data_IF_082590890551
#
_entry.id   IF_082590890551
#
_cell.length_a   1.000
_cell.length_b   1.000
_cell.length_c   1.000
_cell.angle_alpha   90.00
_cell.angle_beta   90.00
_cell.angle_gamma   90.00
#
_symmetry.space_group_name_H-M   'P 1'
#
loop_
_entity.id
_entity.type
_entity.pdbx_description
1 polymer ?
#
# COMPACT_ATOMS: atom_id res chain seq x y z
N UNK A 1 24.11 19.50 -6.82
CA UNK A 1 24.02 17.85 -7.48
C UNK A 1 25.22 18.05 -8.64
N UNK A 2 25.71 17.20 -9.08
CA UNK A 2 26.31 17.04 -9.96
C UNK A 2 25.11 15.75 -11.09
N UNK A 3 24.91 16.65 -11.82
CA UNK A 3 23.39 15.99 -12.93
C UNK A 3 23.81 14.44 -13.19
N UNK A 4 23.54 14.02 -12.24
CA UNK A 4 23.87 11.71 -12.58
C UNK A 4 22.91 12.62 -14.33
N UNK A 5 24.10 11.73 -14.83
CA UNK A 5 23.43 10.94 -16.63
C UNK A 5 22.43 9.50 -16.11
N UNK A 6 21.12 9.96 -16.48
CA UNK A 6 20.06 8.68 -16.76
C UNK A 6 21.05 7.99 -17.26
N UNK A 7 20.92 6.56 -16.84
CA UNK A 7 21.31 5.09 -17.25
C UNK A 7 19.99 4.27 -16.96
N UNK A 8 19.37 3.81 -18.32
CA UNK A 8 18.46 2.96 -18.62
C UNK A 8 19.15 1.30 -17.91
N UNK A 9 20.37 1.10 -18.45
CA UNK A 9 20.29 -0.54 -17.74
C UNK A 9 20.73 -0.50 -16.05
N UNK A 10 20.49 0.81 -15.57
CA UNK A 10 20.27 0.81 -14.07
C UNK A 10 18.85 0.21 -13.18
N UNK A 11 17.76 0.18 -14.60
CA UNK A 11 16.54 -0.81 -14.57
C UNK A 11 16.45 -2.55 -14.58
N UNK A 12 17.55 -2.88 -15.26
CA UNK A 12 17.87 -4.34 -15.25
C UNK A 12 17.56 -5.65 -14.53
N UNK A 13 18.33 -4.85 -13.02
CA UNK A 13 17.85 -5.65 -11.95
C UNK A 13 16.30 -5.61 -11.48
N UNK A 14 15.54 -4.83 -11.97
CA UNK A 14 14.32 -4.60 -12.12
C UNK A 14 13.02 -5.65 -12.69
N UNK A 15 14.13 -5.21 -13.99
CA UNK A 15 13.42 -5.73 -14.99
C UNK A 15 13.63 -7.60 -14.69
N UNK A 16 14.57 -7.96 -14.44
CA UNK A 16 15.11 -9.60 -14.49
C UNK A 16 13.81 -9.64 -13.14
N UNK A 17 13.85 -9.28 -12.06
CA UNK A 17 13.28 -10.10 -10.65
C UNK A 17 11.58 -9.99 -11.22
N UNK A 18 11.03 -8.96 -12.58
CA UNK A 18 9.64 -8.97 -12.53
C UNK A 18 9.83 -10.03 -13.65
N UNK A 19 10.51 -10.19 -14.71
CA UNK A 19 10.49 -11.37 -14.91
C UNK A 19 10.97 -12.88 -14.96
N UNK A 20 11.19 -12.88 -13.89
CA UNK A 20 12.11 -14.00 -13.07
C UNK A 20 10.28 -14.62 -12.55
N UNK A 21 9.63 -13.56 -11.19
CA UNK A 21 8.60 -13.54 -10.68
C UNK A 21 7.30 -13.84 -11.35
N UNK A 22 7.18 -13.26 -12.56
CA UNK A 22 5.89 -12.96 -13.18
C UNK A 22 6.07 -14.06 -14.15
N UNK A 23 6.91 -14.30 -14.90
CA UNK A 23 7.12 -15.07 -16.26
C UNK A 23 7.00 -16.57 -15.59
N UNK A 24 7.48 -16.57 -14.43
CA UNK A 24 7.31 -18.28 -13.77
C UNK A 24 6.57 -18.56 -13.99
N UNK A 25 5.31 -17.69 -13.29
CA UNK A 25 4.05 -18.44 -12.60
C UNK A 25 3.08 -18.00 -14.38
N UNK A 26 3.25 -17.22 -15.38
CA UNK A 26 2.90 -17.50 -16.40
C UNK A 26 2.98 -18.88 -17.16
N UNK A 27 4.57 -19.28 -17.34
CA UNK A 27 4.73 -20.58 -17.62
C UNK A 27 4.72 -21.68 -16.90
N UNK A 28 4.23 -21.63 -15.92
CA UNK A 28 4.22 -23.12 -14.94
C UNK A 28 2.58 -22.63 -14.87
N UNK A 29 1.85 -21.79 -14.62
CA UNK A 29 0.83 -21.93 -14.40
C UNK A 29 0.41 -21.80 -12.66
N UNK A 30 1.95 -21.24 -11.74
CA UNK A 30 1.89 -21.82 -10.58
C UNK A 30 2.99 -20.76 -10.06
N UNK A 31 2.42 -19.60 -9.56
CA UNK A 31 3.42 -18.42 -8.97
C UNK A 31 4.37 -18.92 -7.87
N UNK A 32 4.33 -20.11 -7.11
CA UNK A 32 5.01 -20.20 -5.73
C UNK A 32 6.14 -21.11 -6.50
N UNK A 33 6.10 -21.93 -7.94
CA UNK A 33 7.54 -22.49 -8.13
C UNK A 33 8.88 -22.22 -7.81
N UNK A 34 8.49 -20.59 -8.33
CA UNK A 34 9.88 -20.24 -7.58
C UNK A 34 9.58 -19.06 -6.74
N UNK A 35 10.57 -19.69 -5.44
CA UNK A 35 10.35 -18.35 -4.22
C UNK A 35 10.38 -17.36 -4.54
N UNK A 36 9.49 -16.33 -4.61
CA UNK A 36 9.76 -14.78 -4.82
C UNK A 36 11.23 -14.39 -4.21
N UNK A 37 11.22 -14.94 -3.06
CA UNK A 37 12.82 -14.63 -2.33
C UNK A 37 14.39 -15.31 -3.35
N UNK A 38 14.18 -15.89 -3.90
CA UNK A 38 15.19 -16.67 -4.84
C UNK A 38 15.17 -15.37 -6.03
N UNK A 39 13.55 -14.98 -6.48
CA UNK A 39 14.26 -14.48 -8.03
C UNK A 39 14.60 -13.04 -7.37
N UNK A 40 14.27 -12.37 -6.52
CA UNK A 40 14.82 -11.24 -5.85
C UNK A 40 16.29 -10.98 -5.02
N UNK A 41 16.39 -12.48 -4.67
CA UNK A 41 18.17 -12.38 -4.84
C UNK A 41 18.88 -12.76 -5.71
N UNK A 42 18.38 -13.19 -6.80
CA UNK A 42 19.03 -13.23 -8.20
C UNK A 42 19.12 -11.35 -8.76
N UNK A 43 18.22 -10.62 -8.91
CA UNK A 43 17.90 -9.31 -9.07
C UNK A 43 18.82 -8.69 -8.31
N UNK A 44 19.07 -8.98 -7.28
CA UNK A 44 20.06 -8.19 -6.07
C UNK A 44 21.68 -8.64 -6.20
N UNK A 45 21.89 -9.76 -6.98
CA UNK A 45 22.71 -10.10 -7.16
C UNK A 45 23.34 -9.69 -8.34
N UNK A 46 22.41 -9.40 -9.35
CA UNK A 46 22.56 -8.92 -10.65
C UNK A 46 23.08 -7.43 -10.67
N UNK A 47 22.15 -6.38 -9.51
CA UNK A 47 22.29 -4.75 -9.00
C UNK A 47 23.38 -4.90 -8.77
N UNK A 48 24.05 -5.75 -7.76
CA UNK A 48 25.65 -5.49 -7.03
C UNK A 48 26.69 -5.93 -8.11
N UNK A 49 26.21 -6.77 -9.06
CA UNK A 49 27.69 -6.94 -10.25
C UNK A 49 27.57 -6.30 -11.25
N UNK A 50 26.74 -4.95 -11.42
CA UNK A 50 26.47 -3.60 -12.51
C UNK A 50 27.39 -3.00 -11.70
N UNK A 51 27.62 -1.69 -12.32
CA UNK A 51 28.74 -0.77 -11.93
C UNK A 51 29.90 -0.90 -11.85
N UNK A 52 30.59 -1.69 -12.41
CA UNK A 52 31.83 -2.16 -12.32
C UNK A 52 32.96 -1.01 -12.45
N UNK A 53 32.45 0.55 -11.89
CA UNK A 53 33.85 1.41 -11.58
C UNK A 53 33.47 1.37 -10.73
N UNK A 54 32.31 1.14 -9.57
CA UNK A 54 32.23 1.10 -8.32
C UNK A 54 32.90 -0.06 -7.65
N UNK A 55 33.71 -0.16 -6.40
CA UNK A 55 33.68 -1.44 -5.47
C UNK A 55 32.77 -1.68 -4.87
N UNK A 56 33.36 -3.04 -4.57
CA UNK A 56 31.86 -3.94 -4.20
C UNK A 56 31.18 -3.67 -2.82
N UNK A 57 32.29 -2.64 -1.84
CA UNK A 57 31.93 -2.66 -0.41
C UNK A 57 31.09 -1.28 -0.76
N UNK A 58 31.28 -0.32 -1.33
CA UNK A 58 30.25 0.85 -1.74
C UNK A 58 28.94 0.15 -1.90
N UNK A 59 29.18 -0.36 -3.03
CA UNK A 59 27.70 -1.54 -3.49
C UNK A 59 26.85 -1.89 -2.55
N UNK A 60 27.71 -2.59 -1.75
CA UNK A 60 27.11 -3.43 -0.67
C UNK A 60 26.51 -2.42 0.89
N UNK A 61 27.35 -1.34 0.96
CA UNK A 61 26.80 -0.11 1.83
C UNK A 61 26.07 0.71 1.31
N UNK A 62 25.80 0.91 0.01
CA UNK A 62 24.24 1.58 -1.06
C UNK A 62 23.29 0.86 -0.81
N UNK A 63 23.41 -0.18 -0.70
CA UNK A 63 22.56 -1.66 -0.80
C UNK A 63 22.16 -1.47 1.09
N UNK A 64 22.96 -1.75 1.97
CA UNK A 64 22.23 -1.48 3.07
C UNK A 64 21.77 -0.49 3.58
N UNK A 65 22.02 0.67 3.03
CA UNK A 65 21.41 2.02 2.99
C UNK A 65 19.56 2.18 2.50
N UNK A 66 19.83 1.48 1.68
CA UNK A 66 18.40 1.48 0.62
C UNK A 66 17.57 0.24 1.36
N UNK A 67 18.07 -1.02 1.99
CA UNK A 67 17.59 -1.52 3.12
C UNK A 67 17.08 -1.33 4.55
N UNK A 68 18.12 -0.23 4.66
CA UNK A 68 17.91 0.68 6.52
C UNK A 68 17.07 1.47 6.39
N UNK A 69 16.23 1.77 5.13
CA UNK A 69 15.93 3.13 5.10
C UNK A 69 14.25 3.04 5.58
N UNK A 70 14.18 4.56 6.75
CA UNK A 70 13.27 4.99 7.88
C UNK A 70 11.75 3.86 7.52
N UNK A 71 10.98 3.60 6.00
CA UNK A 71 9.83 3.33 5.67
C UNK A 71 9.75 2.23 5.73
N UNK A 72 10.78 1.70 5.28
CA UNK A 72 10.96 -0.05 5.10
C UNK A 72 11.02 -0.76 6.08
N UNK A 73 11.97 -0.03 7.22
CA UNK A 73 12.00 -0.57 8.72
C UNK A 73 10.75 -0.56 9.44
N UNK A 74 10.28 0.32 9.31
CA UNK A 74 8.69 0.96 10.07
C UNK A 74 7.37 -0.04 9.10
N UNK A 75 8.06 -0.67 7.98
CA UNK A 75 6.90 -1.70 7.37
C UNK A 75 7.30 -2.99 7.42
N UNK A 76 8.63 -3.33 8.40
CA UNK A 76 9.15 -4.61 8.96
C UNK A 76 8.60 -4.59 10.25
N UNK A 77 8.43 -3.74 11.27
CA UNK A 77 7.89 -3.20 12.31
C UNK A 77 6.47 -3.56 12.40
N UNK A 78 5.66 -3.02 11.51
CA UNK A 78 4.19 -3.41 11.59
C UNK A 78 4.22 -4.91 11.11
N UNK A 79 5.09 -5.36 9.91
CA UNK A 79 4.74 -6.93 9.86
C UNK A 79 4.46 -7.79 11.26
N UNK A 80 5.74 -7.31 11.58
CA UNK A 80 6.15 -8.22 13.10
C UNK A 80 5.57 -8.32 14.06
N UNK A 81 5.14 -7.03 14.45
CA UNK A 81 3.74 -6.53 15.46
C UNK A 81 2.20 -7.40 14.81
N UNK A 82 2.18 -7.13 13.64
CA UNK A 82 0.91 -7.71 13.21
C UNK A 82 0.44 -9.26 12.79
N UNK A 83 1.68 -9.81 12.39
CA UNK A 83 1.97 -11.34 12.42
C UNK A 83 1.61 -11.80 14.44
N UNK A 84 2.08 -11.19 15.40
CA UNK A 84 1.98 -11.44 16.96
C UNK A 84 0.97 -11.04 17.33
N UNK A 85 0.09 -9.60 16.51
CA UNK A 85 -1.41 -9.63 16.97
C UNK A 85 -2.49 -10.98 16.44
N UNK A 86 -2.20 -11.09 15.41
CA UNK A 86 -3.19 -11.47 14.37
C UNK A 86 -3.25 -13.34 14.89
N UNK A 87 -1.92 -14.11 15.46
CA UNK A 87 -2.12 -14.73 15.97
C UNK A 87 -2.04 -15.22 17.10
N UNK A 88 -1.79 -14.36 17.86
CA UNK A 88 -2.35 -14.09 19.55
C UNK A 88 -3.95 -13.88 19.53
N UNK A 89 -4.64 -12.96 18.77
CA UNK A 89 -6.31 -12.93 18.78
C UNK A 89 -6.93 -13.85 18.08
N UNK A 90 -6.07 -15.41 17.16
CA UNK A 90 -6.41 -16.15 16.78
C UNK A 90 -6.71 -16.85 17.74
N UNK A 91 -5.46 -17.24 18.23
CA UNK A 91 -5.63 -18.29 19.50
C UNK A 91 -6.25 -18.47 20.59
N UNK A 92 -6.97 -17.04 20.92
CA UNK A 92 -7.52 -17.08 21.75
C UNK A 92 -8.85 -16.81 20.99
N UNK A 93 -9.36 -17.28 20.26
CA UNK A 93 -10.85 -17.19 19.16
C UNK A 93 -11.28 -16.24 18.71
N UNK A 94 -10.15 -14.59 19.04
CA UNK A 94 -11.43 -13.47 18.58
C UNK A 94 -11.47 -13.45 17.35
N UNK A 95 -10.68 -14.02 16.73
CA UNK A 95 -11.26 -13.92 15.09
C UNK A 95 -12.66 -14.57 14.75
N UNK A 96 -12.61 -16.34 15.24
CA UNK A 96 -14.07 -16.68 15.12
C UNK A 96 -14.94 -15.46 15.94
N UNK A 97 -14.63 -14.97 16.88
CA UNK A 97 -15.95 -14.71 17.64
C UNK A 97 -15.80 -13.01 16.59
N UNK A 98 -15.16 -12.16 15.89
CA UNK A 98 -15.54 -10.98 15.59
C UNK A 98 -15.76 -11.35 13.90
N UNK A 99 -15.88 -12.77 13.24
CA UNK A 99 -16.38 -13.14 11.91
C UNK A 99 -18.28 -12.75 12.31
N UNK A 100 -17.73 -14.47 13.47
CA UNK A 100 -19.50 -14.86 13.46
C UNK A 100 -20.38 -13.25 14.14
N UNK A 101 -19.82 -12.57 15.03
CA UNK A 101 -20.58 -11.25 14.89
C UNK A 101 -20.86 -10.62 13.75
N UNK A 102 -19.78 -10.47 12.80
CA UNK A 102 -20.39 -9.42 11.40
C UNK A 102 -21.29 -10.45 10.73
N UNK A 103 -21.31 -12.02 10.58
CA UNK A 103 -21.86 -12.41 9.72
C UNK A 103 -23.71 -12.70 10.37
N UNK A 104 -23.49 -12.38 11.67
CA UNK A 104 -25.15 -12.16 12.67
C UNK A 104 -25.82 -10.92 12.07
N UNK A 105 -25.24 -10.01 12.04
CA UNK A 105 -25.88 -8.25 11.91
C UNK A 105 -25.66 -8.02 10.38
N UNK A 106 -24.96 -8.46 9.47
CA UNK A 106 -24.59 -8.11 8.25
C UNK A 106 -24.73 -8.93 7.08
N UNK A 107 -25.91 -9.44 5.80
CA UNK A 107 -25.97 -10.09 5.02
C UNK A 107 -24.84 -9.96 4.55
N UNK A 108 -24.15 -11.28 4.12
CA UNK A 108 -22.66 -11.72 3.68
C UNK A 108 -22.70 -10.93 2.49
N UNK A 109 -23.45 -10.68 1.50
CA UNK A 109 -23.75 -10.20 0.07
C UNK A 109 -23.13 -8.30 0.49
N UNK A 110 -22.69 -7.93 1.94
CA UNK A 110 -22.39 -6.54 2.34
C UNK A 110 -21.07 -6.65 3.10
N UNK A 111 -20.83 -7.62 3.32
CA UNK A 111 -19.81 -8.05 4.39
C UNK A 111 -18.41 -7.41 3.58
N UNK A 112 -18.31 -7.89 2.22
CA UNK A 112 -16.88 -7.20 1.51
C UNK A 112 -17.03 -5.63 1.47
N UNK A 113 -17.71 -5.28 0.93
CA UNK A 113 -18.01 -3.88 0.95
C UNK A 113 -17.67 -3.25 1.78
N UNK A 114 -18.36 -3.74 3.29
CA UNK A 114 -17.91 -3.21 4.54
C UNK A 114 -16.50 -3.46 5.14
N UNK A 115 -15.97 -4.22 4.47
CA UNK A 115 -14.57 -4.55 4.98
C UNK A 115 -13.96 -2.90 4.30
N UNK A 116 -14.58 -2.66 3.22
CA UNK A 116 -13.61 -1.87 1.97
C UNK A 116 -14.15 -0.17 2.91
N UNK A 117 -15.39 0.08 3.18
CA UNK A 117 -15.32 1.13 3.86
C UNK A 117 -14.99 1.27 5.54
N UNK A 118 -14.75 0.30 6.45
CA UNK A 118 -14.08 0.61 7.46
C UNK A 118 -12.41 0.40 6.94
N UNK A 119 -11.89 -0.10 6.19
CA UNK A 119 -10.24 0.07 5.89
C UNK A 119 -10.17 1.46 5.09
N UNK A 120 -11.36 2.47 4.14
CA UNK A 120 -11.25 3.46 3.95
C UNK A 120 -11.45 4.59 5.19
N UNK A 121 -12.41 4.48 6.43
CA UNK A 121 -12.14 5.30 7.48
C UNK A 121 -11.08 4.74 7.98
N UNK A 122 -10.64 4.17 8.54
CA UNK A 122 -9.36 3.70 9.08
C UNK A 122 -8.26 4.34 8.64
N UNK A 123 -8.25 3.82 7.59
CA UNK A 123 -6.55 5.03 5.99
C UNK A 123 -6.65 5.79 6.77
N UNK A 124 -7.81 6.52 6.28
CA UNK A 124 -8.07 8.33 6.35
C UNK A 124 -7.90 8.66 7.74
N UNK A 125 -8.23 8.65 8.68
CA UNK A 125 -7.82 8.38 10.50
C UNK A 125 -6.26 8.49 10.60
N UNK A 126 -5.92 6.89 10.43
CA UNK A 126 -4.14 6.91 10.52
C UNK A 126 -3.31 7.70 10.06
N UNK A 127 -3.84 7.70 8.87
CA UNK A 127 -3.10 8.05 7.41
C UNK A 127 -2.01 7.18 7.30
N UNK A 128 -2.02 6.05 7.40
CA UNK A 128 -1.20 5.02 6.50
C UNK A 128 -2.40 3.52 6.09
N UNK A 129 -1.77 3.57 5.29
CA UNK A 129 -2.58 2.31 4.18
C UNK A 129 -2.09 0.77 4.84
N UNK A 130 -0.52 1.13 5.15
CA UNK A 130 -0.11 -0.32 5.81
C UNK A 130 -0.72 -1.14 7.28
N UNK A 131 -0.79 0.24 8.16
CA UNK A 131 -1.08 0.07 9.24
C UNK A 131 -2.61 -0.29 9.42
N UNK A 132 -3.20 -0.10 8.31
CA UNK A 132 -5.03 -0.42 8.11
C UNK A 132 -4.86 -1.55 7.39
N UNK A 133 -4.34 -2.17 6.45
CA UNK A 133 -4.17 -3.34 5.98
C UNK A 133 -3.71 -4.87 7.19
N UNK A 134 -2.96 -4.12 8.04
CA UNK A 134 -2.53 -4.88 8.98
C UNK A 134 -3.41 -5.25 10.54
N UNK A 135 -4.37 -3.99 10.34
CA UNK A 135 -5.49 -4.06 11.07
C UNK A 135 -6.73 -4.95 11.27
N UNK A 136 -6.79 -4.52 9.50
CA UNK A 136 -8.50 -5.32 8.94
C UNK A 136 -7.75 -6.99 8.50
N UNK A 137 -6.59 -7.29 7.82
CA UNK A 137 -6.34 -8.17 7.26
C UNK A 137 -7.30 -9.94 8.01
N UNK A 138 -6.45 -9.87 9.16
CA UNK A 138 -6.81 -10.92 10.05
C UNK A 138 -8.66 -11.05 10.24
N UNK A 139 -9.17 -10.16 10.27
CA UNK A 139 -10.78 -10.44 9.88
C UNK A 139 -11.03 -10.81 8.63
N UNK A 140 -10.25 -9.92 7.67
CA UNK A 140 -10.38 -10.39 6.16
C UNK A 140 -10.45 -11.87 5.78
N UNK A 141 -9.39 -12.30 6.43
CA UNK A 141 -8.71 -14.01 6.11
C UNK A 141 -9.93 -14.77 6.83
N UNK A 142 -10.36 -14.18 8.43
CA UNK A 142 -11.32 -15.02 8.96
C UNK A 142 -12.76 -14.97 8.38
N UNK A 143 -13.29 -13.89 7.70
CA UNK A 143 -14.49 -13.83 6.85
C UNK A 143 -14.28 -14.98 5.93
N UNK A 144 -13.28 -14.97 5.27
CA UNK A 144 -13.44 -15.87 3.58
C UNK A 144 -12.92 -17.30 4.03
N UNK A 145 -12.30 -17.69 5.37
CA UNK A 145 -12.26 -18.99 5.91
C UNK A 145 -13.77 -19.81 6.49
N UNK A 146 -14.85 -18.47 6.33
CA UNK A 146 -16.17 -19.14 7.25
C UNK A 146 -17.17 -18.80 5.93
N UNK A 147 -17.29 -18.67 4.68
CA UNK A 147 -17.66 -17.84 4.07
C UNK A 147 -17.34 -18.54 2.46
N UNK A 148 -18.27 -18.30 1.46
CA UNK A 148 -17.34 -18.90 0.48
C UNK A 148 -16.69 -17.74 -0.89
N UNK A 149 -16.16 -17.00 -0.21
CA UNK A 149 -15.89 -15.51 -0.48
C UNK A 149 -14.14 -15.74 -0.98
N UNK A 150 -13.98 -15.78 -2.12
CA UNK A 150 -12.47 -15.87 -2.22
C UNK A 150 -11.48 -15.03 -1.35
N UNK A 151 -10.75 -15.65 -0.66
CA UNK A 151 -9.63 -14.93 0.14
C UNK A 151 -8.79 -14.09 -0.49
N UNK A 152 -8.50 -13.97 -1.70
CA UNK A 152 -7.64 -12.99 -2.89
C UNK A 152 -9.19 -11.96 -3.30
N UNK A 153 -10.02 -11.90 -3.09
CA UNK A 153 -10.83 -10.96 -3.06
C UNK A 153 -11.32 -10.07 -1.91
N UNK A 154 -11.22 -10.99 -0.87
CA UNK A 154 -11.26 -10.08 0.74
C UNK A 154 -10.11 -9.30 0.94
N UNK A 155 -9.00 -9.67 0.70
CA UNK A 155 -7.47 -9.15 1.02
C UNK A 155 -7.50 -8.12 -0.44
N UNK A 156 -7.28 -7.99 -1.35
CA UNK A 156 -7.58 -7.14 -2.38
C UNK A 156 -8.79 -5.74 -2.19
N UNK A 157 -9.63 -6.04 -1.32
CA UNK A 157 -10.82 -5.40 -0.73
C UNK A 157 -9.86 -4.60 0.23
N UNK A 158 -9.67 -5.30 1.12
CA UNK A 158 -8.82 -4.82 2.02
C UNK A 158 -7.62 -3.82 1.73
N UNK A 159 -6.92 -4.18 0.81
CA UNK A 159 -5.91 -2.72 0.24
C UNK A 159 -6.52 -2.08 -0.71
N UNK A 160 -7.68 -2.06 -1.34
CA UNK A 160 -8.40 -0.92 -1.82
C UNK A 160 -8.79 -0.43 -0.71
N UNK A 161 -9.75 -0.83 0.39
CA UNK A 161 -10.18 0.55 1.44
C UNK A 161 -8.91 1.31 2.11
N UNK A 162 -8.22 0.41 2.42
CA UNK A 162 -6.78 0.96 2.78
C UNK A 162 -6.48 2.27 1.69
N UNK A 163 -5.82 2.39 0.66
CA UNK A 163 -5.71 2.65 -0.13
C UNK A 163 -6.52 3.98 -0.51
N UNK A 164 -7.88 4.02 -0.54
CA UNK A 164 -8.66 5.00 -0.82
C UNK A 164 -8.91 6.15 0.50
N UNK A 165 -7.99 5.34 1.66
CA UNK A 165 -8.05 6.13 3.04
C UNK A 165 -6.69 6.81 3.04
N UNK A 166 -5.48 6.77 2.17
CA UNK A 166 -4.46 7.46 2.41
C UNK A 166 -4.70 8.15 1.36
N UNK A 167 -5.21 8.39 0.22
CA UNK A 167 -5.08 9.26 -0.78
C UNK A 167 -5.66 10.12 -0.17
N UNK A 168 -6.89 10.19 0.62
CA UNK A 168 -7.37 11.40 1.47
C UNK A 168 -7.12 11.90 2.40
N UNK A 169 -6.23 11.17 3.09
CA UNK A 169 -5.39 11.61 4.71
C UNK A 169 -5.21 13.09 4.41
N UNK A 170 -5.28 13.27 5.84
CA UNK A 170 -4.56 14.91 5.90
C UNK A 170 -3.43 14.64 6.74
N UNK A 171 -2.80 13.50 7.30
CA UNK A 171 -1.56 12.94 7.89
C UNK A 171 -0.37 12.21 7.12
N UNK A 172 -1.24 11.82 6.27
CA UNK A 172 -0.04 10.75 5.05
C UNK A 172 0.96 11.40 4.85
N UNK A 173 2.01 10.51 4.88
CA UNK A 173 3.57 11.23 4.06
C UNK A 173 3.50 11.31 2.66
N UNK A 174 2.27 10.73 2.14
CA UNK A 174 2.08 10.92 0.25
C UNK A 174 1.32 11.93 0.49
N UNK A 175 0.43 12.35 0.96
CA UNK A 175 -0.19 13.77 0.82
C UNK A 175 0.69 15.04 1.31
N UNK A 176 1.43 14.87 2.18
CA UNK A 176 2.43 15.79 3.17
C UNK A 176 3.34 16.16 1.93
N UNK A 177 4.05 15.59 1.02
CA UNK A 177 4.76 14.99 0.09
C UNK A 177 4.14 16.03 -1.01
N UNK A 178 3.24 15.51 -1.63
CA UNK A 178 2.61 16.03 -2.63
C UNK A 178 1.97 17.10 -2.88
N UNK A 179 1.98 17.91 -1.36
CA UNK A 179 1.13 19.26 -1.44
C UNK A 179 2.41 20.15 -0.92
N UNK A 180 3.50 19.80 -0.51
CA UNK A 180 4.30 20.61 0.19
C UNK A 180 5.36 20.55 -1.47
N UNK A 181 5.75 19.20 -2.44
CA UNK A 181 6.33 20.12 -3.76
C UNK A 181 5.75 21.11 -4.28
N UNK A 182 4.45 20.67 -4.36
CA UNK A 182 3.20 21.51 -5.45
C UNK A 182 3.17 23.11 -4.75
N UNK A 183 3.19 23.16 -3.70
CA UNK A 183 3.04 24.48 -3.12
C UNK A 183 1.83 24.33 -2.77
N UNK A 184 0.61 23.60 -2.48
CA UNK A 184 -0.58 23.86 -2.38
C UNK A 184 -1.30 23.77 -0.82
N UNK A 185 -2.24 23.63 -0.24
CA UNK A 185 -2.64 23.13 0.32
C UNK A 185 -3.48 21.81 0.96
N UNK A 186 -3.40 20.97 2.00
CA UNK A 186 -3.91 20.12 2.42
C UNK A 186 -5.25 19.83 1.78
N UNK A 187 -6.10 20.82 2.67
CA UNK A 187 -7.72 20.95 2.41
C UNK A 187 -7.94 21.05 0.74
N UNK A 188 -7.00 21.65 -0.06
CA UNK A 188 -7.55 21.87 -1.76
C UNK A 188 -7.41 20.83 -2.02
N UNK A 189 -6.11 20.03 -2.05
CA UNK A 189 -5.70 18.70 -2.63
C UNK A 189 -6.34 17.68 -1.89
N UNK A 190 -7.44 17.52 -0.99
CA UNK A 190 -8.53 16.93 -0.09
C UNK A 190 -9.73 17.07 -1.34
N UNK A 191 -10.22 17.88 -1.55
CA UNK A 191 -11.34 18.50 -2.21
C UNK A 191 -11.15 17.90 -3.63
N UNK A 192 -9.69 18.02 -4.02
CA UNK A 192 -9.14 18.12 -5.55
C UNK A 192 -9.47 16.25 -5.53
N UNK A 193 -8.56 15.47 -4.62
CA UNK A 193 -8.36 14.00 -5.06
C UNK A 193 -10.34 13.62 -4.42
N UNK A 194 -11.06 14.11 -3.78
CA UNK A 194 -12.06 13.46 -3.52
C UNK A 194 -13.01 13.41 -4.47
N UNK A 195 -13.10 14.69 -5.27
CA UNK A 195 -13.65 14.72 -6.36
C UNK A 195 -13.61 14.09 -7.38
N UNK A 196 -12.29 13.28 -7.53
CA UNK A 196 -11.97 12.41 -8.31
C UNK A 196 -11.73 10.91 -7.98
N UNK A 197 -11.77 10.31 -7.00
CA UNK A 197 -11.69 8.91 -6.30
C UNK A 197 -13.32 8.69 -6.04
N UNK A 198 -14.23 9.57 -5.52
CA UNK A 198 -15.22 9.10 -4.72
C UNK A 198 -15.99 8.60 -6.22
N UNK A 199 -16.02 8.61 -6.96
CA UNK A 199 -16.58 7.77 -8.56
C UNK A 199 -16.51 5.92 -8.48
N UNK A 200 -14.70 6.31 -8.35
CA UNK A 200 -14.21 5.08 -7.83
C UNK A 200 -14.60 4.13 -6.93
N UNK A 201 -14.61 4.88 -5.77
CA UNK A 201 -14.99 4.55 -4.56
C UNK A 201 -16.66 3.41 -4.90
N UNK A 202 -16.98 4.63 -5.02
CA UNK A 202 -19.04 3.81 -5.38
C UNK A 202 -18.69 2.75 -6.14
N UNK A 203 -17.73 2.51 -7.46
CA UNK A 203 -17.96 1.87 -8.46
C UNK A 203 -17.39 0.40 -7.38
N UNK A 204 -16.85 0.62 -7.03
CA UNK A 204 -15.68 -0.45 -6.47
C UNK A 204 -16.91 -1.12 -5.60
N UNK A 205 -17.43 -0.29 -4.59
CA UNK A 205 -18.89 -1.25 -3.60
C UNK A 205 -19.59 -1.65 -4.02
N UNK A 206 -20.41 -1.08 -5.47
CA UNK A 206 -21.48 -1.80 -6.29
C UNK A 206 -20.25 -2.74 -6.86
N UNK A 207 -19.51 -2.59 -7.24
CA UNK A 207 -18.70 -4.37 -7.94
C UNK A 207 -18.79 -5.44 -6.71
N UNK A 208 -18.13 -4.61 -6.03
CA UNK A 208 -18.21 -5.97 -4.65
C UNK A 208 -19.47 -6.24 -3.79
N UNK A 209 -20.45 -5.80 -3.90
CA UNK A 209 -21.83 -6.17 -3.39
C UNK A 209 -22.22 -7.05 -4.81
N UNK A 210 -22.28 -6.99 -6.17
CA UNK A 210 -22.97 -7.81 -7.00
C UNK A 210 -22.07 -8.69 -7.66
N UNK A 211 -20.31 -8.57 -6.59
CA UNK A 211 -20.22 -10.18 -7.02
C UNK A 211 -19.90 -10.93 -5.71
N UNK A 212 -20.69 -10.17 -4.72
CA UNK A 212 -20.84 -11.36 -3.43
C UNK A 212 -22.51 -11.15 -2.86
N UNK A 213 -23.24 -10.85 -4.48
CA UNK A 213 -24.99 -11.00 -3.99
C UNK A 213 -24.82 -12.44 -4.37
N UNK A 214 -25.25 -13.63 -3.25
CA UNK A 214 -25.29 -14.86 -4.30
C UNK A 214 -24.72 -15.74 -3.08
N UNK A 215 -23.63 -15.47 -2.51
CA UNK A 215 -23.06 -15.75 -1.76
C UNK A 215 -23.84 -16.37 -0.24
N UNK A 216 -25.11 -17.43 -0.44
CA UNK A 216 -25.83 -17.09 0.66
C UNK A 216 -25.62 -19.02 0.37
N UNK A 217 -24.50 -19.34 1.25
CA UNK A 217 -24.41 -20.25 2.28
C UNK A 217 -25.23 -19.83 3.57
N UNK A 218 -25.72 -20.62 3.60
CA UNK A 218 -26.26 -21.28 5.35
C UNK A 218 -25.25 -20.92 6.05
N UNK A 219 -24.58 -19.70 6.33
CA UNK A 219 -23.56 -19.84 7.82
C UNK A 219 -25.09 -19.35 8.60
N UNK A 220 -24.91 -20.86 9.78
CA UNK A 220 -25.23 -20.54 10.43
C UNK A 220 -24.60 -20.08 11.44
N UNK A 221 -24.88 -18.39 11.81
CA UNK A 221 -23.85 -17.58 12.84
C UNK A 221 -23.79 -18.62 13.73
N UNK A 222 -22.38 -19.29 13.81
CA UNK A 222 -22.22 -19.77 15.12
C UNK A 222 -22.00 -18.64 16.40
N UNK A 223 -22.36 -19.56 17.35
CA UNK A 223 -22.18 -18.59 19.11
C UNK A 223 -20.49 -17.35 18.92
N UNK A 224 -20.64 -15.95 19.29
CA UNK A 224 -19.82 -15.39 19.36
C UNK A 224 -19.23 -15.01 20.78
N UNK A 225 -18.02 -14.40 21.24
CA UNK A 225 -18.09 -14.05 22.74
C UNK A 225 -17.56 -12.63 22.36
N UNK A 226 -18.53 -11.99 22.57
CA UNK A 226 -18.20 -10.48 22.99
C UNK A 226 -16.86 -9.76 23.65
N UNK A 227 -16.13 -10.49 24.96
CA UNK A 227 -15.11 -10.16 25.24
C UNK A 227 -13.86 -10.60 24.58
N UNK A 228 -14.21 -11.92 23.33
CA UNK A 228 -13.09 -12.14 22.89
C UNK A 228 -12.92 -10.88 21.40
N UNK A 229 -14.15 -10.08 21.25
CA UNK A 229 -13.77 -9.08 19.75
C UNK A 229 -13.68 -7.96 20.26
N UNK A 230 -13.11 -7.89 21.84
CA UNK A 230 -12.70 -6.55 22.28
C UNK A 230 -11.23 -6.54 22.10
N UNK A 231 -10.13 -7.50 21.56
CA UNK A 231 -8.95 -6.79 20.72
C UNK A 231 -9.01 -6.41 19.57
N UNK A 232 -9.65 -6.95 18.93
CA UNK A 232 -10.33 -6.13 17.55
C UNK A 232 -10.93 -5.23 17.39
N UNK A 233 -12.15 -4.89 18.35
CA UNK A 233 -12.27 -3.47 18.50
C UNK A 233 -11.68 -2.11 19.03
N UNK A 234 -10.59 -2.68 20.20
CA UNK A 234 -9.62 -1.66 20.55
C UNK A 234 -8.61 -1.25 19.43
N UNK A 235 -8.38 -2.29 18.57
CA UNK A 235 -7.61 -2.06 17.40
C UNK A 235 -8.35 -1.22 16.22
N UNK A 236 -9.30 -1.33 15.96
CA UNK A 236 -10.25 -0.16 15.12
C UNK A 236 -10.53 0.65 15.84
N UNK A 237 -10.83 0.72 16.81
CA UNK A 237 -11.09 2.04 17.79
C UNK A 237 -10.48 3.36 17.69
N UNK A 238 -8.78 2.76 18.13
CA UNK A 238 -7.55 3.68 18.32
C UNK A 238 -6.85 3.94 16.84
N UNK A 239 -6.94 2.83 15.84
CA UNK A 239 -6.74 3.33 14.33
C UNK A 239 -7.55 3.87 14.15
N UNK A 240 -9.24 4.45 14.14
CA UNK A 240 -10.02 5.22 13.99
C UNK A 240 -9.77 6.21 14.64
N UNK A 241 -8.93 6.28 15.69
CA UNK A 241 -8.60 7.64 16.23
C UNK A 241 -7.23 8.33 16.54
N UNK A 242 -6.92 7.93 15.11
CA UNK A 242 -5.50 8.51 14.67
C UNK A 242 -4.33 7.76 14.83
N UNK A 243 -4.49 6.66 15.88
CA UNK A 243 -3.37 6.19 16.86
C UNK A 243 -1.79 5.85 16.04
N UNK A 244 -0.65 5.98 15.96
CA UNK A 244 0.27 4.86 16.07
C UNK A 244 0.02 3.89 15.45
N UNK A 245 0.26 3.22 14.27
CA UNK A 245 0.05 1.83 14.16
C UNK A 245 0.56 0.84 14.79
N UNK A 246 1.92 1.15 15.23
CA UNK A 246 2.92 0.37 16.06
C UNK A 246 2.09 0.20 17.55
N UNK A 247 1.50 1.12 18.13
CA UNK A 247 1.26 1.37 19.71
C UNK A 247 -0.11 0.55 18.69
N UNK A 248 -1.24 0.66 18.37
CA UNK A 248 -2.49 0.37 18.51
C UNK A 248 -2.10 -1.72 18.41
N UNK A 249 -1.56 -1.86 17.34
CA UNK A 249 -0.55 -3.76 17.42
C UNK A 249 -0.41 -4.02 18.32
N UNK A 250 0.71 -3.29 19.16
CA UNK A 250 1.35 -3.83 20.31
C UNK A 250 0.09 -3.76 21.56
N UNK A 251 -0.80 -2.78 21.48
CA UNK A 251 -1.74 -3.21 22.63
C UNK A 251 -2.72 -4.12 21.89
N UNK A 252 -3.25 -4.10 20.80
CA UNK A 252 -4.00 -5.36 20.28
C UNK A 252 -3.53 -6.65 20.98
N UNK A 253 -1.80 -6.60 20.54
CA UNK A 253 -1.30 -8.33 21.16
C UNK A 253 -1.47 -8.45 22.88
N UNK A 254 -1.32 -7.42 23.34
CA UNK A 254 -1.24 -7.47 24.86
C UNK A 254 -2.85 -7.31 25.01
N UNK A 255 -3.95 -6.81 24.78
CA UNK A 255 -5.14 -7.31 25.20
C UNK A 255 -5.67 -8.61 24.76
N UNK A 256 -4.94 -9.51 23.66
CA UNK A 256 -5.28 -10.79 23.34
C UNK A 256 -4.90 -11.70 24.59
N UNK A 257 -3.39 -11.44 24.98
CA UNK A 257 -2.92 -11.97 26.09
C UNK A 257 -3.65 -12.20 27.29
N UNK A 258 -3.81 -11.06 27.81
CA UNK A 258 -4.55 -10.62 28.75
C UNK A 258 -6.29 -11.33 28.55
N UNK A 259 -7.06 -11.10 27.46
CA UNK A 259 -8.21 -12.02 27.87
C UNK A 259 -7.86 -13.09 28.07
N UNK A 260 -7.09 -13.94 26.86
CA UNK A 260 -6.78 -15.29 26.63
C UNK A 260 -6.00 -15.87 28.06
N UNK A 261 -5.46 -15.15 28.87
CA UNK A 261 -5.17 -15.60 30.33
C UNK A 261 -6.34 -15.67 31.09
N UNK A 262 -7.28 -14.99 31.60
CA UNK A 262 -8.42 -14.89 32.03
C UNK A 262 -9.96 -15.72 31.98
N UNK A 263 -9.15 -16.48 30.34
CA UNK A 263 -10.62 -17.26 29.85
C UNK A 263 -10.20 -18.74 29.99
N UNK A 264 -8.46 -18.65 30.10
CA UNK A 264 -7.93 -20.08 30.35
C UNK A 264 -7.66 -20.65 28.65
N UNK A 265 -7.91 -19.61 27.66
CA UNK A 265 -7.25 -20.06 26.22
C UNK A 265 -5.38 -20.07 25.99
N UNK A 266 -4.88 -18.98 27.08
CA UNK A 266 -3.92 -19.01 27.18
C UNK A 266 -3.29 -19.73 28.62
N UNK A 267 -1.62 -20.23 28.93
CA UNK A 267 -0.83 -20.21 29.68
C UNK A 267 0.05 -19.28 29.35
N UNK A 268 0.91 -18.68 30.48
CA UNK A 268 1.75 -17.60 29.73
C UNK A 268 2.94 -17.95 29.16
N UNK A 269 3.36 -19.45 28.82
CA UNK A 269 4.04 -19.79 27.94
C UNK A 269 3.34 -19.88 26.55
N UNK A 270 2.15 -20.37 26.56
CA UNK A 270 1.33 -20.51 25.32
C UNK A 270 1.12 -19.40 24.10
N UNK A 271 1.39 -18.01 25.11
CA UNK A 271 0.87 -16.61 24.89
C UNK A 271 2.17 -16.12 24.46
N UNK A 272 3.35 -16.51 24.32
CA UNK A 272 4.81 -15.83 24.19
C UNK A 272 5.12 -17.09 22.84
N UNK A 273 4.96 -18.12 22.99
CA UNK A 273 4.71 -19.02 21.92
C UNK A 273 4.07 -18.47 20.71
N UNK A 274 2.23 -18.16 21.05
CA UNK A 274 1.92 -17.92 19.95
C UNK A 274 2.13 -16.32 19.46
N UNK A 275 2.98 -15.69 19.91
CA UNK A 275 3.55 -14.13 19.67
C UNK A 275 4.90 -14.53 18.49
N UNK A 276 5.64 -15.29 19.33
CA UNK A 276 6.60 -15.34 18.79
C UNK A 276 6.51 -15.97 17.20
N UNK A 277 5.68 -17.18 17.15
CA UNK A 277 5.15 -18.22 15.73
C UNK A 277 4.71 -16.82 14.93
N UNK A 278 3.33 -15.75 15.57
CA UNK A 278 3.06 -14.88 14.93
C UNK A 278 4.12 -14.02 13.76
N UNK A 279 5.24 -13.70 14.96
CA UNK A 279 6.60 -12.78 13.88
C UNK A 279 7.26 -13.40 13.02
N UNK A 280 6.88 -15.00 13.60
CA UNK A 280 8.09 -15.67 12.52
C UNK A 280 7.55 -15.90 11.39
N UNK A 281 6.01 -16.27 11.31
CA UNK A 281 5.44 -16.18 10.15
C UNK A 281 5.25 -14.98 9.13
N UNK A 282 6.41 -13.89 9.25
CA UNK A 282 6.37 -13.21 8.79
C UNK A 282 7.60 -12.60 8.13
N UNK A 283 8.74 -13.62 8.28
CA UNK A 283 10.14 -13.21 8.17
C UNK A 283 10.10 -13.60 6.97
N UNK A 284 9.41 -14.05 5.53
CA UNK A 284 9.73 -14.10 4.03
C UNK A 284 9.38 -12.45 3.40
N UNK A 285 8.15 -12.16 4.53
CA UNK A 285 8.11 -10.72 3.67
C UNK A 285 9.05 -9.41 4.43
N UNK A 286 9.30 -10.07 5.91
CA UNK A 286 10.65 -9.39 6.06
C UNK A 286 11.69 -9.13 5.35
N UNK A 287 12.19 -10.17 4.69
CA UNK A 287 13.19 -10.28 3.86
C UNK A 287 13.29 -9.99 2.74
N UNK A 288 11.98 -10.05 1.91
CA UNK A 288 11.84 -9.37 0.51
C UNK A 288 11.79 -7.96 0.49
N UNK A 289 11.07 -7.28 1.61
CA UNK A 289 11.48 -6.19 1.86
C UNK A 289 12.65 -5.19 1.99
N UNK A 290 13.56 -5.60 2.90
CA UNK A 290 14.46 -5.38 2.53
C UNK A 290 15.86 -5.52 1.38
N UNK A 291 15.47 -6.86 1.00
CA UNK A 291 15.54 -7.00 -0.54
C UNK A 291 15.74 -5.79 -1.00
N UNK A 292 14.16 -5.83 -1.44
CA UNK A 292 13.54 -4.78 -2.26
C UNK A 292 14.51 -3.12 -2.03
N UNK A 293 14.17 -3.10 -0.81
CA UNK A 293 14.69 -1.61 -0.51
C UNK A 293 15.83 -1.40 -0.74
N UNK A 294 16.94 -2.48 -0.72
CA UNK A 294 18.01 -2.53 -0.91
C UNK A 294 19.04 -2.88 -2.70
N UNK A 295 17.96 -2.99 -3.29
CA UNK A 295 17.72 -3.05 -4.59
C UNK A 295 17.52 -2.10 -5.71
N UNK A 296 16.41 -1.31 -4.85
CA UNK A 296 16.11 -0.02 -5.33
C UNK A 296 16.58 1.11 -5.33
N UNK A 297 17.80 1.04 -3.99
CA UNK A 297 18.55 2.15 -3.73
C UNK A 297 19.47 2.03 -4.78
N UNK A 298 19.92 0.67 -5.26
CA UNK A 298 21.23 0.52 -6.27
C UNK A 298 20.53 0.91 -7.32
N UNK A 299 19.56 0.82 -7.81
CA UNK A 299 18.85 1.38 -8.97
C UNK A 299 19.02 2.86 -9.15
N UNK A 300 18.22 3.54 -8.26
CA UNK A 300 18.82 5.18 -7.77
C UNK A 300 20.22 5.61 -8.27
N UNK A 301 20.79 4.96 -7.40
CA UNK A 301 22.38 5.18 -7.59
C UNK A 301 23.09 5.15 -8.66
N UNK A 302 22.40 4.22 -9.45
CA UNK A 302 23.28 3.96 -11.04
C UNK A 302 22.03 5.02 -11.95
N UNK A 303 21.38 5.87 -11.07
CA UNK A 303 20.99 6.37 -12.56
C UNK A 303 19.39 5.99 -13.19
N UNK A 304 18.91 4.45 -12.79
CA UNK A 304 17.67 4.53 -13.02
C UNK A 304 16.16 5.48 -13.42
N UNK A 305 16.07 6.23 -12.03
CA UNK A 305 15.34 6.83 -12.07
C UNK A 305 15.60 8.07 -13.26
N UNK A 306 16.50 9.29 -13.15
CA UNK A 306 17.09 10.08 -13.85
C UNK A 306 16.69 9.87 -14.87
N UNK A 307 17.49 8.44 -15.72
CA UNK A 307 16.88 7.90 -17.06
C UNK A 307 15.28 8.09 -17.38
N UNK A 308 14.34 7.45 -16.24
CA UNK A 308 12.93 7.14 -16.67
C UNK A 308 12.15 8.66 -17.07
N UNK A 309 12.63 9.81 -16.11
CA UNK A 309 12.69 11.20 -16.02
C UNK A 309 13.02 11.57 -17.10
N UNK A 310 14.27 11.45 -17.58
CA UNK A 310 14.91 12.11 -19.11
C UNK A 310 13.65 11.41 -20.26
N UNK A 311 13.44 10.13 -19.89
CA UNK A 311 12.64 9.77 -20.90
C UNK A 311 11.06 10.37 -21.14
N UNK A 312 10.53 10.41 -20.16
CA UNK A 312 8.98 10.37 -19.72
C UNK A 312 8.67 12.19 -20.30
N UNK A 313 9.56 13.36 -19.99
CA UNK A 313 9.76 14.62 -20.21
C UNK A 313 10.14 15.29 -21.48
N UNK A 314 10.42 14.74 -22.44
CA UNK A 314 10.98 15.13 -23.76
C UNK A 314 10.08 15.35 -24.72
N UNK A 315 8.81 15.02 -24.54
CA UNK A 315 7.72 15.15 -25.93
C UNK A 315 6.60 15.29 -25.25
N UNK A 316 6.64 16.27 -24.14
CA UNK A 316 5.62 16.86 -23.64
C UNK A 316 5.26 18.63 -24.84
N UNK A 317 3.69 18.53 -24.89
CA UNK A 317 3.61 19.71 -26.03
C UNK A 317 2.07 20.45 -25.98
N UNK A 318 1.20 19.89 -24.74
CA UNK A 318 0.02 20.69 -24.56
C UNK A 318 -0.01 20.10 -22.65
N UNK A 319 -0.78 20.96 -22.32
CA UNK A 319 -1.22 21.15 -20.72
C UNK A 319 -2.03 19.73 -20.57
N UNK A 320 -2.17 19.04 -20.84
CA UNK A 320 -2.76 17.55 -20.84
C UNK A 320 -2.25 16.68 -20.92
N UNK A 321 -0.66 16.79 -21.82
CA UNK A 321 0.09 15.53 -21.88
C UNK A 321 1.22 16.49 -20.70
N UNK A 322 1.42 17.39 -20.48
CA UNK A 322 1.95 17.84 -19.00
C UNK A 322 1.31 17.02 -18.05
N UNK A 323 0.37 17.33 -17.32
CA UNK A 323 -0.49 16.15 -16.76
C UNK A 323 -0.15 14.81 -16.83
N UNK A 324 -0.08 13.81 -18.26
CA UNK A 324 0.29 12.76 -18.75
C UNK A 324 1.20 12.59 -18.49
N UNK A 325 2.23 13.17 -18.63
CA UNK A 325 4.07 13.47 -17.83
C UNK A 325 4.01 13.23 -16.82
N UNK A 326 3.26 13.91 -15.35
CA UNK A 326 3.40 13.92 -13.92
C UNK A 326 2.72 12.61 -13.92
N UNK A 327 1.67 12.05 -14.38
CA UNK A 327 1.32 11.13 -13.62
C UNK A 327 2.37 9.39 -14.43
N UNK A 328 2.68 9.56 -15.41
CA UNK A 328 3.45 8.63 -15.88
C UNK A 328 5.06 8.46 -15.27
N UNK A 329 5.48 10.18 -14.62
CA UNK A 329 6.72 10.07 -13.72
C UNK A 329 6.41 9.51 -12.74
N UNK A 330 5.75 10.23 -11.84
CA UNK A 330 5.10 9.64 -10.81
C UNK A 330 4.79 7.70 -11.04
N UNK A 331 4.40 7.57 -11.67
CA UNK A 331 3.99 6.36 -11.79
C UNK A 331 5.03 5.56 -12.10
N UNK A 332 5.95 5.52 -13.33
CA UNK A 332 6.96 4.91 -13.12
C UNK A 332 8.25 4.43 -12.47
N UNK A 333 8.39 6.03 -11.72
CA UNK A 333 8.72 6.07 -10.52
C UNK A 333 8.87 5.00 -9.53
N UNK A 334 7.05 5.06 -9.07
CA UNK A 334 6.38 3.55 -8.05
C UNK A 334 6.94 2.33 -8.24
N UNK A 335 6.37 2.54 -9.45
CA UNK A 335 6.51 0.59 -9.91
C UNK A 335 8.28 0.60 -10.08
N UNK A 336 9.16 1.48 -9.78
CA UNK A 336 10.84 1.22 -9.71
C UNK A 336 10.91 1.41 -7.91
N UNK A 337 10.36 2.09 -7.57
CA UNK A 337 10.96 2.28 -6.00
C UNK A 337 10.12 1.24 -4.92
N UNK A 338 8.52 1.00 -5.51
CA UNK A 338 7.46 0.75 -4.75
C UNK A 338 7.32 1.15 -3.60
N UNK A 339 8.10 2.34 -3.47
CA UNK A 339 7.03 3.48 -2.56
C UNK A 339 6.90 4.49 -2.76
N UNK A 340 5.34 4.86 -2.58
CA UNK A 340 4.79 5.63 -2.88
C UNK A 340 5.24 7.51 -2.54
N UNK A 341 5.76 7.41 -1.23
CA UNK A 341 6.48 8.36 -0.73
C UNK A 341 7.89 9.15 -1.25
N UNK A 342 8.65 7.77 -1.63
CA UNK A 342 10.01 8.50 -2.13
C UNK A 342 9.23 8.68 -3.16
N UNK A 343 8.62 8.17 -4.16
CA UNK A 343 8.43 8.73 -5.67
C UNK A 343 7.94 9.86 -5.91
N UNK A 344 6.46 10.76 -4.70
CA UNK A 344 6.64 11.81 -4.66
C UNK A 344 7.23 12.61 -4.87
N UNK A 345 8.41 12.21 -3.60
CA UNK A 345 9.42 13.39 -2.64
C UNK A 345 10.23 13.55 -4.01
N UNK A 346 10.58 12.20 -4.63
CA UNK A 346 11.71 12.72 -5.53
C UNK A 346 11.42 12.86 -7.21
N UNK A 347 10.12 13.13 -7.63
CA UNK A 347 9.42 13.19 -8.60
C UNK A 347 8.88 14.53 -8.48
N UNK A 348 8.41 15.20 -7.43
CA UNK A 348 7.46 16.02 -7.13
C UNK A 348 8.53 17.70 -7.45
N UNK A 349 9.97 18.03 -7.54
CA UNK A 349 10.48 19.05 -8.23
C UNK A 349 9.93 19.42 -9.32
N UNK A 350 10.36 18.35 -10.18
CA UNK A 350 10.65 17.90 -11.49
C UNK A 350 8.46 18.24 -11.72
N UNK A 351 7.46 17.53 -11.58
CA UNK A 351 6.43 17.65 -11.29
C UNK A 351 5.82 19.22 -11.21
N UNK A 352 7.06 19.80 -10.00
CA UNK A 352 6.71 21.30 -9.98
C UNK A 352 6.77 22.26 -11.36
N UNK A 353 8.09 21.87 -11.93
CA UNK A 353 8.48 22.57 -12.96
C UNK A 353 7.72 22.11 -14.64
N UNK A 354 7.60 21.13 -14.26
CA UNK A 354 6.61 20.82 -15.15
C UNK A 354 5.09 21.65 -15.37
N UNK A 355 4.46 21.80 -13.91
CA UNK A 355 3.47 22.40 -13.93
C UNK A 355 3.38 23.62 -14.30
N UNK A 356 4.48 24.25 -13.62
CA UNK A 356 4.86 26.20 -13.94
C UNK A 356 4.91 26.19 -15.25
N UNK A 357 5.44 25.00 -16.10
CA UNK A 357 5.78 25.79 -17.06
C UNK A 357 4.33 25.61 -18.43
N UNK A 358 3.32 24.61 -18.08
CA UNK A 358 2.32 24.59 -18.70
C UNK A 358 1.07 25.05 -17.58
N UNK A 359 1.33 25.51 -16.87
CA UNK A 359 -0.01 26.09 -16.27
C UNK A 359 -0.67 25.43 -15.62
N UNK A 360 -0.08 24.49 -14.88
CA UNK A 360 -1.22 23.43 -14.39
C UNK A 360 -1.66 24.19 -13.11
N UNK A 361 -2.70 23.90 -12.32
CA UNK A 361 -3.11 24.25 -11.03
C UNK A 361 -2.21 23.44 -10.20
N UNK A 362 -1.87 24.25 -9.19
CA UNK A 362 -0.54 23.39 -7.97
C UNK A 362 -1.73 22.08 -7.63
N UNK A 363 -3.21 22.58 -6.93
CA UNK A 363 -4.00 21.52 -6.76
C UNK A 363 -4.14 20.47 -7.09
N UNK A 364 -4.51 20.19 -8.48
CA UNK A 364 -4.27 19.53 -10.09
C UNK A 364 -2.84 18.78 -10.10
N UNK A 365 -2.08 19.15 -9.82
CA UNK A 365 -0.66 18.47 -9.85
C UNK A 365 -0.59 18.22 -8.52
N UNK A 366 -0.76 18.22 -7.28
CA UNK A 366 -0.73 17.81 -6.21
C UNK A 366 -1.38 16.48 -6.15
N UNK A 367 -2.69 16.32 -6.68
CA UNK A 367 -3.53 15.28 -7.01
C UNK A 367 -3.05 14.71 -7.95
N UNK A 368 -2.30 14.70 -9.42
CA UNK A 368 -1.95 13.28 -10.42
C UNK A 368 -0.90 12.96 -9.55
N UNK A 369 0.11 13.50 -9.07
CA UNK A 369 1.47 12.58 -8.60
C UNK A 369 0.63 11.79 -7.33
N UNK A 370 -0.27 12.09 -6.14
CA UNK A 370 -0.88 11.16 -5.17
C UNK A 370 -1.38 10.16 -5.82
N UNK A 371 -2.49 10.44 -6.91
CA UNK A 371 -3.43 9.20 -7.30
C UNK A 371 -2.68 8.51 -7.94
N UNK A 372 -1.91 8.95 -9.14
CA UNK A 372 -0.88 7.99 -9.40
C UNK A 372 -0.22 7.02 -9.15
N UNK A 373 0.30 7.68 -8.12
CA UNK A 373 1.84 6.78 -6.78
C UNK A 373 0.58 5.50 -6.55
N UNK A 374 -0.61 5.97 -5.50
CA UNK A 374 -1.83 5.41 -5.20
C UNK A 374 -2.04 3.86 -5.98
N UNK A 375 -2.62 4.74 -7.43
CA UNK A 375 -2.79 3.52 -8.26
C UNK A 375 -2.00 2.45 -8.84
N UNK A 376 -0.57 3.03 -8.94
CA UNK A 376 0.49 1.81 -9.06
C UNK A 376 1.04 1.23 -8.36
N UNK A 377 1.48 1.82 -7.11
CA UNK A 377 1.47 1.13 -5.58
C UNK A 377 0.65 0.24 -5.27
N UNK A 378 -1.22 0.25 -5.92
CA UNK A 378 -1.88 -1.08 -5.54
C UNK A 378 -2.10 -2.11 -6.81
N UNK A 379 -0.59 -2.03 -7.43
CA UNK A 379 -1.14 -2.87 -8.51
C UNK A 379 0.31 -3.43 -8.58
N UNK A 380 1.12 -3.22 -8.14
CA UNK A 380 2.44 -3.65 -8.07
C UNK A 380 2.01 -5.00 -7.05
N UNK A 381 3.03 -6.50 -7.21
CA UNK A 381 2.88 -6.99 -6.29
C UNK A 381 3.92 -7.33 -5.29
N UNK A 382 4.72 -6.53 -5.34
CA UNK A 382 6.14 -6.61 -4.63
C UNK A 382 5.71 -5.04 -4.18
N UNK A 383 4.86 -4.56 -4.43
CA UNK A 383 4.43 -3.15 -3.01
C UNK A 383 3.87 -3.65 -2.04
N UNK A 384 4.32 -2.74 -1.41
CA UNK A 384 4.64 -2.46 -0.30
C UNK A 384 3.15 -3.30 0.64
N UNK A 385 1.71 -2.35 0.37
CA UNK A 385 0.74 -2.83 0.37
C UNK A 385 -0.03 -4.27 0.11
N UNK A 386 0.47 -4.86 -1.01
CA UNK A 386 0.47 -6.03 -1.86
C UNK A 386 0.79 -7.12 -1.18
N UNK A 387 2.34 -7.01 -0.53
CA UNK A 387 3.24 -7.82 0.07
C UNK A 387 2.41 -8.09 1.36
N UNK A 388 2.26 -6.68 1.96
CA UNK A 388 1.54 -7.17 3.53
C UNK A 388 0.09 -7.88 3.32
N UNK A 389 -0.91 -7.87 2.38
CA UNK A 389 -2.42 -8.32 2.12
C UNK A 389 -2.18 -9.70 1.73
N UNK A 390 -1.09 -10.23 0.81
CA UNK A 390 -0.21 -11.41 0.66
C UNK A 390 0.00 -12.31 1.61
N UNK A 391 0.43 -11.67 2.61
CA UNK A 391 1.49 -12.42 3.99
C UNK A 391 -0.02 -12.36 4.81
N UNK A 392 -0.92 -11.53 5.02
CA UNK A 392 -1.84 -12.46 5.97
C UNK A 392 -2.50 -13.60 5.18
N UNK A 393 -2.49 -13.72 3.99
CA UNK A 393 -3.41 -14.60 3.44
C UNK A 393 -2.58 -16.00 2.82
N UNK A 394 -1.40 -16.14 3.30
CA UNK A 394 -0.37 -16.40 3.23
C UNK A 394 -0.40 -17.01 1.07
N UNK A 395 -1.03 -15.69 0.82
CA UNK A 395 -0.83 -15.47 -1.23
C UNK A 395 0.08 -15.33 -2.18
N UNK A 396 0.27 -15.37 -3.18
CA UNK A 396 1.07 -14.81 -4.34
C UNK A 396 0.41 -13.02 -4.35
N UNK A 397 1.22 -12.47 -4.12
CA UNK A 397 1.01 -10.66 -4.73
C UNK A 397 -0.35 -11.03 -5.65
N UNK A 398 0.22 -11.73 -6.90
CA UNK A 398 -0.50 -12.07 -7.85
C UNK A 398 -1.87 -12.27 -7.96
N UNK A 399 -2.25 -13.04 -7.06
CA UNK A 399 -3.42 -13.15 -6.98
C UNK A 399 -4.53 -12.65 -6.81
N UNK A 400 -3.86 -11.08 -5.71
CA UNK A 400 -4.87 -10.01 -5.60
C UNK A 400 -5.17 -8.86 -6.79
N UNK A 401 -4.13 -9.15 -7.61
CA UNK A 401 -4.32 -8.16 -8.98
C UNK A 401 -5.69 -8.36 -9.48
N UNK A 402 -6.52 -9.71 -9.87
CA UNK A 402 -7.39 -9.45 -10.57
C UNK A 402 -8.65 -8.76 -9.83
N UNK A 403 -8.50 -8.96 -8.06
CA UNK A 403 -9.38 -8.13 -7.69
C UNK A 403 -9.20 -6.80 -6.95
N UNK A 404 -8.24 -5.97 -7.65
CA UNK A 404 -7.18 -4.69 -7.19
C UNK A 404 -8.27 -3.71 -7.68
N UNK A 405 -9.71 -3.66 -7.50
CA UNK A 405 -10.73 -2.99 -8.20
C UNK A 405 -10.62 -1.33 -7.81
N UNK A 406 -10.56 -1.40 -6.89
CA UNK A 406 -10.13 0.75 -6.49
C UNK A 406 -9.22 1.05 -6.69
N UNK A 407 -7.55 0.16 -6.98
CA UNK A 407 -6.07 1.13 -7.23
C UNK A 407 -6.62 0.93 -8.97
N UNK A 408 -7.05 0.14 -9.48
CA UNK A 408 -7.70 0.22 -11.12
C UNK A 408 -8.38 1.48 -11.34
N UNK A 409 -9.58 1.67 -10.49
CA UNK A 409 -10.54 2.52 -10.63
C UNK A 409 -9.95 3.50 -10.42
N UNK A 410 -9.44 4.04 -9.28
CA UNK A 410 -8.63 5.51 -9.35
C UNK A 410 -7.86 6.20 -10.13
N UNK A 411 -7.01 4.89 -11.24
CA UNK A 411 -5.95 5.12 -12.39
C UNK A 411 -7.21 5.25 -13.15
N UNK A 412 -8.05 4.96 -13.53
CA UNK A 412 -9.11 4.89 -15.18
C UNK A 412 -9.59 6.43 -13.94
N UNK A 413 -10.37 6.61 -13.27
CA UNK A 413 -10.94 8.23 -12.92
C UNK A 413 -10.03 9.17 -12.96
N UNK A 414 -8.25 9.13 -12.59
CA UNK A 414 -7.66 9.98 -12.76
C UNK A 414 -7.00 10.42 -14.07
N UNK A 415 -7.25 9.13 -15.39
CA UNK A 415 -6.80 9.27 -16.63
C UNK A 415 -8.23 10.38 -17.05
N UNK A 416 -9.60 10.00 -16.68
CA UNK A 416 -10.35 10.43 -17.31
C UNK A 416 -10.92 12.19 -17.07
N UNK A 417 -10.36 12.30 -15.76
CA UNK A 417 -10.27 13.33 -14.74
C UNK A 417 -8.50 14.03 -15.64
N UNK A 418 -8.16 14.05 -15.53
CA UNK A 418 -6.84 14.35 -17.05
C UNK A 418 -7.71 14.85 -18.20
N UNK A 419 -8.55 13.68 -18.58
CA UNK A 419 -8.50 14.09 -20.41
C UNK A 419 -9.70 14.78 -20.56
N UNK A 420 -10.56 15.31 -19.52
CA UNK A 420 -11.75 16.06 -19.30
C UNK A 420 -11.65 17.46 -18.74
N UNK A 421 -10.20 17.41 -18.54
CA UNK A 421 -9.94 18.94 -17.53
C UNK A 421 -10.30 19.12 -16.10
N UNK A 422 -11.28 17.93 -15.64
CA UNK A 422 -11.76 17.65 -13.97
C UNK A 422 -10.70 17.49 -12.65
N UNK A 423 -10.85 18.33 -11.59
CA UNK A 423 -11.64 19.20 -11.63
C UNK A 423 -11.66 20.68 -12.24
N UNK A 424 -12.60 21.85 -12.53
CA UNK A 424 -11.95 22.87 -13.55
C UNK A 424 -11.53 23.79 -11.75
N UNK A 425 -10.59 24.69 -12.09
CA UNK A 425 -10.66 25.62 -11.17
C UNK A 425 -10.76 26.83 -11.92
N UNK A 426 -11.35 27.70 -11.24
CA UNK A 426 -11.25 29.72 -11.48
C UNK A 426 -10.05 30.25 -11.25
N UNK A 427 -9.39 30.90 -12.22
CA UNK A 427 -8.30 31.54 -12.04
C UNK A 427 -8.36 32.14 -10.69
N UNK A 428 -7.46 31.66 -9.90
CA UNK A 428 -6.61 32.25 -8.70
C UNK A 428 -6.42 33.56 -9.22
N UNK A 429 -7.74 34.84 -8.68
CA UNK A 429 -7.30 36.36 -8.78
C UNK A 429 -6.70 36.39 -7.26
N UNK A 430 -5.33 36.83 -7.33
CA UNK A 430 -4.18 37.09 -6.15
C UNK A 430 -3.35 35.82 -6.11
N UNK A 431 -2.00 35.53 -6.44
CA UNK A 431 -1.06 35.07 -6.29
C UNK A 431 -1.06 35.38 -4.09
N UNK A 432 -1.53 35.22 -3.61
CA UNK A 432 -1.10 35.22 -1.90
C UNK A 432 0.50 34.95 -1.71
N UNK A 433 1.39 35.99 -1.32
CA UNK A 433 2.66 35.51 -1.44
C UNK A 433 2.53 34.85 0.00
N UNK A 434 3.05 33.43 -0.08
CA UNK A 434 3.24 32.68 0.85
C UNK A 434 4.77 33.21 1.47
N UNK A 435 4.40 34.26 3.06
CA UNK A 435 5.50 34.10 3.54
C UNK A 435 6.34 32.96 3.82
N UNK A 436 7.53 32.99 3.74
CA UNK A 436 8.78 32.04 4.44
C UNK A 436 8.81 32.97 5.82
N UNK A 437 8.10 31.58 7.13
CA UNK A 437 8.18 32.36 8.10
C UNK A 437 9.59 31.33 8.28
N UNK A 438 10.46 31.51 9.01
CA UNK A 438 11.64 31.09 9.22
C UNK A 438 12.12 30.14 10.19
#
# INVERSE_FOLDING_TARGET
MKETRGNGLALLPLGIFLALFIGSGIITGDFYKLPILVAISIAVGVALAMNRKESFHVKVERFAKGAGNPDIMIMVLIFVLAGAFSETAKGMGGVDSTVNLALSILPQGFIIAGIFVIGAFISLAMGTSMGTIAALAPIAVGISGQTDISIALAMATVVGGAMFGDNLSFISDTTIAAVRSQGTEMKDKFKTNFLIVLPAAIITIVLLVILTLGSDTQVKAHSFDLIKILPYAGVLITALLGWNVLIVLTGGTVLSGVIGLLDGSYTLESFFKSVTTGMGGMMELVLLAILIGGMVELIQYNGGIQYLMNLLTRNIRSKKGAEFGIAGLVGMTNMCTANNTISIIFTGPLAKNIADQYEIDPRKSASVLDLFSCCVQGLIPYGAQMLTAAGFAALSPIELLPYAFYPILVGVCGIISILIGFPRFSKVTEKKEYHKTA
#
